data_IF_510787818137
#
_entry.id   IF_510787818137
#
_cell.length_a   1.000
_cell.length_b   1.000
_cell.length_c   1.000
_cell.angle_alpha   90.00
_cell.angle_beta   90.00
_cell.angle_gamma   90.00
#
_symmetry.space_group_name_H-M   'P 1'
#
loop_
_entity.id
_entity.type
_entity.pdbx_description
1 polymer ?
#
# COMPACT_ATOMS: atom_id res chain seq x y z
N UNK A 1 -2.57 3.44 -2.37
CA UNK A 1 -3.19 5.13 -2.19
C UNK A 1 -3.79 5.02 -3.29
N UNK A 2 -3.00 5.20 -4.53
CA UNK A 2 -3.08 5.64 -5.88
C UNK A 2 -4.80 5.04 -6.48
N UNK A 3 -5.01 3.75 -6.04
CA UNK A 3 -6.42 3.31 -6.61
C UNK A 3 -7.48 4.15 -5.82
N UNK A 4 -7.42 4.32 -4.20
CA UNK A 4 -8.43 4.68 -3.56
C UNK A 4 -8.58 6.14 -4.20
N UNK A 5 -7.37 6.99 -4.26
CA UNK A 5 -7.29 8.51 -4.77
C UNK A 5 -8.02 8.81 -6.29
N UNK A 6 -7.63 7.68 -7.06
CA UNK A 6 -8.49 7.35 -8.29
C UNK A 6 -10.13 7.50 -7.83
N UNK A 7 -10.28 6.75 -7.02
CA UNK A 7 -11.47 5.89 -7.19
C UNK A 7 -12.79 6.97 -6.75
N UNK A 8 -12.04 7.72 -5.58
CA UNK A 8 -12.62 8.71 -5.18
C UNK A 8 -12.43 10.13 -5.17
N UNK A 9 -11.66 10.19 -6.10
CA UNK A 9 -10.78 11.30 -6.88
C UNK A 9 -10.42 12.50 -5.52
N UNK A 10 -10.11 12.56 -4.90
CA UNK A 10 -8.97 12.74 -3.68
C UNK A 10 -7.94 12.71 -3.95
N UNK A 11 -7.00 13.93 -3.61
CA UNK A 11 -5.49 14.11 -3.91
C UNK A 11 -4.60 13.03 -2.69
N UNK A 12 -3.89 12.37 -3.30
CA UNK A 12 -3.42 11.28 -2.40
C UNK A 12 -2.32 11.94 -1.28
N UNK A 13 -1.79 13.32 -1.61
CA UNK A 13 -1.60 13.61 -0.18
C UNK A 13 -2.21 13.73 1.31
N UNK A 14 -3.48 14.04 0.64
CA UNK A 14 -4.56 14.33 1.54
C UNK A 14 -5.45 13.34 2.28
N UNK A 15 -4.86 11.98 1.84
CA UNK A 15 -5.02 10.87 2.13
C UNK A 15 -3.84 10.09 3.21
N UNK A 16 -2.70 10.20 2.64
CA UNK A 16 -1.55 10.13 3.15
C UNK A 16 -1.04 10.73 4.58
N UNK A 17 -0.57 12.01 4.07
CA UNK A 17 -0.07 12.94 4.97
C UNK A 17 -0.88 13.08 6.53
N UNK A 18 -2.27 13.08 6.71
CA UNK A 18 -2.47 12.48 8.30
C UNK A 18 -2.48 11.22 8.62
N UNK A 19 -2.38 10.26 7.54
CA UNK A 19 -1.69 8.57 7.80
C UNK A 19 -0.14 8.59 8.62
N UNK A 20 0.48 9.38 8.74
CA UNK A 20 2.17 9.30 8.87
C UNK A 20 2.51 9.13 10.32
N UNK A 21 1.96 9.80 10.93
CA UNK A 21 2.24 9.10 12.70
C UNK A 21 1.46 7.96 12.96
N UNK A 22 -0.30 7.34 12.07
CA UNK A 22 -0.23 5.82 12.31
C UNK A 22 0.70 4.67 11.60
N UNK A 23 1.55 5.29 10.47
CA UNK A 23 2.31 4.40 9.49
C UNK A 23 3.55 4.27 10.67
N UNK A 24 4.09 5.16 11.53
CA UNK A 24 5.03 4.93 12.22
C UNK A 24 4.59 4.00 13.67
N UNK A 25 3.35 4.44 13.92
CA UNK A 25 3.16 3.21 14.73
C UNK A 25 3.21 1.94 14.83
N UNK A 26 1.77 1.84 13.35
CA UNK A 26 2.50 0.27 12.94
C UNK A 26 3.95 -0.15 12.51
N UNK A 27 4.44 0.58 12.04
CA UNK A 27 6.00 0.13 12.06
C UNK A 27 6.41 -0.37 12.94
N UNK A 28 6.54 0.67 14.32
CA UNK A 28 7.24 0.16 15.63
C UNK A 28 6.89 -0.84 16.01
N UNK A 29 4.95 -1.28 15.99
CA UNK A 29 4.60 -2.93 16.39
C UNK A 29 5.35 -3.91 15.18
N UNK A 30 5.22 -3.24 14.29
CA UNK A 30 5.72 -4.76 13.49
C UNK A 30 7.08 -5.22 13.71
N UNK A 31 8.42 -3.86 13.79
CA UNK A 31 9.33 -4.43 13.80
C UNK A 31 9.46 -4.81 15.57
N UNK A 32 8.78 -4.60 16.72
CA UNK A 32 8.29 -5.06 17.69
C UNK A 32 8.27 -6.95 17.86
N UNK A 33 7.41 -7.05 16.65
CA UNK A 33 6.58 -8.56 16.49
C UNK A 33 7.85 -9.13 15.60
N UNK A 34 8.59 -8.44 14.79
CA UNK A 34 9.81 -9.42 14.24
C UNK A 34 11.16 -9.50 15.59
N UNK A 35 11.18 -8.72 16.44
CA UNK A 35 12.35 -8.52 17.04
C UNK A 35 11.63 -9.88 18.08
N UNK A 36 10.82 -9.87 18.70
CA UNK A 36 10.05 -10.89 19.65
C UNK A 36 9.80 -12.23 18.98
N UNK A 37 9.41 -12.31 17.20
CA UNK A 37 9.89 -13.70 16.62
C UNK A 37 10.76 -14.07 16.15
N UNK A 38 12.19 -13.34 16.05
CA UNK A 38 13.64 -12.89 16.50
C UNK A 38 13.93 -14.33 17.53
N UNK A 39 13.85 -13.13 18.54
CA UNK A 39 13.74 -14.09 19.97
C UNK A 39 13.30 -15.18 20.43
N UNK A 40 12.11 -15.66 20.03
CA UNK A 40 11.64 -17.22 19.93
C UNK A 40 12.31 -17.82 19.70
N UNK A 41 12.45 -17.38 18.16
CA UNK A 41 13.31 -18.46 17.43
C UNK A 41 14.88 -19.03 17.68
N UNK A 42 16.10 -17.68 18.41
CA UNK A 42 17.04 -17.72 18.81
C UNK A 42 16.77 -18.76 20.28
N UNK A 43 15.93 -19.00 21.22
CA UNK A 43 15.84 -19.62 22.29
C UNK A 43 15.51 -20.95 21.76
N UNK A 44 14.50 -21.33 20.99
CA UNK A 44 14.26 -22.50 19.83
C UNK A 44 15.49 -22.98 19.41
N UNK A 45 16.70 -22.18 19.23
CA UNK A 45 17.51 -23.43 18.38
C UNK A 45 18.61 -22.81 19.46
N UNK A 46 18.81 -22.65 20.40
CA UNK A 46 19.25 -22.55 21.66
C UNK A 46 20.51 -21.68 21.69
N UNK A 47 20.82 -20.57 20.60
CA UNK A 47 21.50 -19.32 20.04
C UNK A 47 22.03 -18.54 21.24
N UNK A 48 21.78 -18.41 22.51
CA UNK A 48 21.63 -17.26 23.41
C UNK A 48 23.12 -17.18 23.44
N UNK A 49 24.00 -17.11 22.41
CA UNK A 49 25.46 -16.25 22.36
C UNK A 49 25.66 -15.95 21.09
N UNK A 50 24.55 -15.68 20.23
CA UNK A 50 24.55 -15.03 18.99
C UNK A 50 24.72 -15.61 17.46
N UNK A 51 23.86 -15.98 16.48
CA UNK A 51 24.35 -16.93 15.35
C UNK A 51 25.38 -16.56 15.35
N UNK A 52 26.19 -17.44 14.44
CA UNK A 52 27.85 -17.04 13.63
C UNK A 52 27.48 -16.38 12.22
N UNK A 53 28.07 -15.29 12.72
CA UNK A 53 28.16 -14.26 12.06
C UNK A 53 28.78 -14.70 10.08
N UNK A 54 28.44 -15.71 10.00
CA UNK A 54 29.72 -16.71 8.74
C UNK A 54 28.64 -16.70 7.63
N UNK A 55 27.46 -16.65 7.78
CA UNK A 55 26.39 -16.93 6.52
C UNK A 55 26.07 -15.59 5.75
N UNK A 56 26.94 -14.69 4.49
CA UNK A 56 26.61 -13.70 3.77
C UNK A 56 26.26 -14.75 2.64
N UNK A 57 24.89 -14.72 2.65
CA UNK A 57 24.82 -15.27 0.93
C UNK A 57 24.89 -14.31 0.41
N UNK A 58 26.03 -14.60 -0.49
CA UNK A 58 26.88 -13.77 -1.57
C UNK A 58 25.32 -13.86 -2.81
N UNK A 59 24.76 -12.51 -3.07
CA UNK A 59 23.47 -12.71 -4.10
C UNK A 59 24.67 -12.42 -5.30
N UNK A 60 24.64 -13.63 -6.08
CA UNK A 60 25.72 -13.95 -7.70
C UNK A 60 24.50 -12.89 -8.07
N UNK A 61 24.90 -11.75 -8.80
CA UNK A 61 24.52 -10.34 -9.68
C UNK A 61 24.42 -11.38 -11.35
N UNK A 62 23.31 -11.42 -12.00
CA UNK A 62 23.13 -11.93 -13.29
C UNK A 62 24.32 -10.91 -13.84
N UNK A 63 24.86 -11.21 -15.25
CA UNK A 63 25.12 -10.05 -16.00
C UNK A 63 24.70 -9.27 -16.49
N UNK A 64 23.12 -9.41 -16.35
CA UNK A 64 22.48 -8.01 -16.88
C UNK A 64 22.17 -7.25 -15.73
N UNK A 65 22.12 -8.00 -14.31
CA UNK A 65 21.91 -7.06 -12.86
C UNK A 65 23.23 -5.83 -13.04
N UNK A 66 24.21 -6.91 -13.05
CA UNK A 66 25.38 -5.95 -13.15
C UNK A 66 25.41 -5.15 -14.14
N UNK A 67 25.48 -4.57 -15.58
CA UNK A 67 25.05 -3.87 -15.97
C UNK A 67 24.31 -2.77 -16.28
N UNK A 68 23.22 -3.05 -14.86
CA UNK A 68 22.34 -2.05 -14.91
C UNK A 68 22.57 -1.31 -13.64
N UNK A 69 23.56 -1.69 -12.81
CA UNK A 69 24.14 -1.69 -10.92
C UNK A 69 24.34 -0.16 -11.39
N UNK A 70 25.35 0.59 -12.26
CA UNK A 70 26.26 2.02 -12.50
C UNK A 70 26.56 2.60 -11.30
N UNK A 71 27.81 1.75 -10.73
CA UNK A 71 28.46 1.80 -9.37
C UNK A 71 28.88 3.19 -9.04
N UNK A 72 29.22 4.16 -10.20
CA UNK A 72 29.65 5.21 -10.37
C UNK A 72 28.98 6.81 -10.31
N UNK A 73 27.59 6.51 -10.64
CA UNK A 73 26.92 7.15 -10.15
C UNK A 73 25.63 7.34 -9.09
N UNK A 74 26.47 6.01 -8.06
CA UNK A 74 25.53 5.98 -6.83
C UNK A 74 24.95 7.26 -5.93
N UNK A 75 25.99 8.24 -5.81
CA UNK A 75 26.15 9.36 -4.78
C UNK A 75 25.11 10.51 -5.62
N UNK A 76 25.31 10.46 -6.97
CA UNK A 76 24.47 11.11 -7.74
C UNK A 76 23.26 10.99 -7.61
N UNK A 77 22.85 9.77 -7.73
CA UNK A 77 21.37 8.98 -7.50
C UNK A 77 20.52 9.25 -6.11
N UNK A 78 21.59 8.90 -5.08
CA UNK A 78 20.99 8.64 -4.15
C UNK A 78 20.80 11.01 -3.88
N UNK A 79 21.66 11.76 -3.74
CA UNK A 79 20.89 13.21 -4.11
C UNK A 79 19.86 13.24 -4.56
N UNK A 80 19.76 13.03 -6.13
CA UNK A 80 18.88 13.19 -6.53
C UNK A 80 17.86 12.17 -6.53
N UNK A 81 17.64 10.93 -5.57
CA UNK A 81 16.43 10.44 -4.96
C UNK A 81 15.54 11.37 -3.45
N UNK A 82 17.07 11.60 -2.69
CA UNK A 82 16.83 12.23 -1.27
C UNK A 82 16.10 14.09 -1.96
N UNK A 83 16.17 14.67 -2.94
CA UNK A 83 15.53 15.56 -3.39
C UNK A 83 14.50 15.62 -4.02
N UNK A 84 14.07 14.35 -4.99
CA UNK A 84 12.76 14.10 -5.27
C UNK A 84 12.04 14.07 -3.87
N UNK A 85 12.45 12.59 -2.52
CA UNK A 85 12.05 12.30 -1.84
C UNK A 85 11.05 14.06 -1.27
N UNK A 86 12.48 15.00 -0.98
CA UNK A 86 12.78 15.47 0.30
C UNK A 86 11.22 16.78 -0.41
N UNK A 87 11.17 17.38 -1.57
CA UNK A 87 10.31 17.75 -2.60
C UNK A 87 8.74 17.53 -2.32
N UNK A 88 8.55 16.24 -2.74
CA UNK A 88 7.20 15.54 -2.56
C UNK A 88 6.84 15.11 -0.89
N UNK A 89 7.59 15.41 0.18
CA UNK A 89 7.66 15.11 1.41
C UNK A 89 6.53 16.60 2.00
N UNK A 90 7.45 17.60 1.51
CA UNK A 90 7.01 19.13 1.15
C UNK A 90 5.90 19.38 1.13
N UNK A 91 5.21 18.98 0.23
CA UNK A 91 3.54 19.17 -0.38
C UNK A 91 3.53 20.18 -1.66
N UNK A 92 4.85 20.54 -1.62
CA UNK A 92 4.87 21.98 -2.46
C UNK A 92 5.20 21.91 -3.89
N UNK A 93 4.95 20.38 -4.35
CA UNK A 93 4.80 20.22 -5.83
C UNK A 93 4.12 18.97 -5.99
N UNK A 94 3.01 18.53 -6.74
CA UNK A 94 2.22 17.32 -6.91
C UNK A 94 3.43 16.39 -6.90
N UNK A 95 3.11 14.82 -6.25
CA UNK A 95 3.92 13.76 -6.57
C UNK A 95 3.94 13.64 -8.10
N UNK A 96 3.02 13.31 -8.21
CA UNK A 96 3.29 13.03 -10.02
C UNK A 96 4.46 13.79 -11.11
N UNK A 97 4.31 15.28 -10.78
CA UNK A 97 5.25 15.87 -11.55
C UNK A 97 6.40 15.61 -10.93
N UNK A 98 7.17 15.32 -9.60
CA UNK A 98 7.91 15.36 -9.20
C UNK A 98 8.82 13.91 -9.52
N UNK A 99 7.85 13.04 -9.66
CA UNK A 99 8.09 11.73 -10.13
C UNK A 99 8.95 11.83 -11.32
N UNK A 100 7.80 12.49 -12.60
CA UNK A 100 8.36 12.46 -14.01
C UNK A 100 9.47 14.00 -13.84
N UNK A 101 9.80 14.42 -13.57
CA UNK A 101 11.05 15.21 -13.58
C UNK A 101 11.93 14.06 -12.91
N UNK A 102 11.84 13.88 -11.80
CA UNK A 102 12.94 12.74 -11.56
C UNK A 102 13.07 11.92 -12.31
N UNK A 103 12.31 11.10 -13.13
CA UNK A 103 12.59 10.04 -13.82
C UNK A 103 13.12 10.84 -15.26
N UNK A 104 12.71 12.03 -15.63
CA UNK A 104 13.48 12.53 -17.10
C UNK A 104 14.99 12.61 -16.28
N UNK A 105 15.51 13.36 -15.17
CA UNK A 105 16.52 13.40 -14.76
C UNK A 105 17.37 12.36 -14.16
N UNK A 106 17.00 11.30 -13.77
CA UNK A 106 17.69 9.75 -13.51
C UNK A 106 17.83 9.50 -14.98
N UNK A 107 16.92 9.51 -15.82
CA UNK A 107 17.53 8.89 -17.41
C UNK A 107 18.35 9.34 -17.84
N UNK A 108 18.50 11.14 -17.99
CA UNK A 108 19.92 11.34 -18.43
C UNK A 108 21.02 11.39 -17.62
N UNK A 109 20.86 11.37 -16.36
CA UNK A 109 22.17 11.20 -15.78
C UNK A 109 22.79 10.00 -15.98
N UNK A 110 21.91 8.57 -15.88
CA UNK A 110 22.54 7.45 -15.80
C UNK A 110 22.46 7.17 -17.40
N UNK A 111 21.37 7.10 -17.97
CA UNK A 111 21.74 6.55 -19.53
C UNK A 111 21.41 7.58 -20.67
N UNK A 112 22.75 8.10 -20.76
CA UNK A 112 22.85 9.10 -21.80
C UNK A 112 22.63 8.99 -23.32
N UNK A 113 22.25 7.59 -23.92
CA UNK A 113 22.19 7.14 -25.20
C UNK A 113 20.61 6.47 -24.95
N UNK A 114 20.07 7.53 -26.09
CA UNK A 114 18.34 7.37 -26.40
C UNK A 114 18.25 5.97 -26.27
N UNK A 115 18.66 4.84 -27.16
CA UNK A 115 18.52 3.58 -27.13
C UNK A 115 18.96 3.04 -25.34
N UNK A 116 19.86 3.29 -24.88
CA UNK A 116 19.65 2.75 -23.33
C UNK A 116 18.53 3.28 -22.60
N UNK A 117 18.14 4.50 -23.14
CA UNK A 117 16.78 5.32 -22.34
C UNK A 117 15.52 4.50 -22.82
N UNK A 118 16.11 4.38 -23.85
CA UNK A 118 14.48 3.35 -24.51
C UNK A 118 14.18 2.10 -23.93
N UNK A 119 15.53 1.30 -24.36
CA UNK A 119 16.00 0.24 -23.36
C UNK A 119 14.98 -0.07 -21.75
N UNK A 120 15.69 1.20 -20.93
CA UNK A 120 15.06 0.96 -19.35
C UNK A 120 13.52 1.72 -19.61
N UNK A 121 12.87 2.42 -20.53
CA UNK A 121 11.65 2.64 -20.47
C UNK A 121 10.23 1.28 -21.07
N UNK A 122 10.99 0.09 -22.04
CA UNK A 122 10.25 -0.73 -22.16
C UNK A 122 10.29 -1.75 -21.33
N UNK A 123 11.59 -1.61 -20.57
CA UNK A 123 11.38 -2.80 -19.63
C UNK A 123 10.36 -2.61 -18.31
N UNK A 124 9.83 -1.11 -18.20
CA UNK A 124 9.19 -0.86 -17.28
C UNK A 124 7.45 -0.95 -17.54
N UNK A 125 7.27 -0.73 -19.20
CA UNK A 125 6.49 -0.07 -19.92
C UNK A 125 4.91 -0.68 -19.83
N UNK A 126 5.50 -1.89 -19.90
CA UNK A 126 4.03 -3.30 -19.63
C UNK A 126 3.60 -3.08 -18.39
N UNK A 127 4.51 -3.07 -17.22
CA UNK A 127 3.69 -2.63 -16.07
C UNK A 127 3.07 -1.14 -15.73
N UNK A 128 3.54 -0.09 -16.33
CA UNK A 128 2.99 1.31 -16.26
C UNK A 128 1.58 0.90 -17.24
N UNK A 129 1.84 0.49 -18.64
CA UNK A 129 0.60 0.62 -19.26
C UNK A 129 -0.69 0.31 -18.72
N UNK A 130 -0.14 -1.62 -18.20
CA UNK A 130 -1.31 -2.00 -17.12
C UNK A 130 -1.78 -1.34 -16.54
N UNK A 131 -1.25 -0.86 -15.47
CA UNK A 131 -1.60 0.23 -14.40
C UNK A 131 -2.16 1.54 -14.96
N UNK A 132 -1.93 2.03 -15.99
CA UNK A 132 -2.73 3.14 -16.56
C UNK A 132 -3.76 2.39 -17.21
N UNK A 133 -3.99 1.24 -18.11
CA UNK A 133 -5.27 0.72 -18.43
C UNK A 133 -6.46 0.78 -17.25
N UNK A 134 -5.94 -0.17 -16.32
CA UNK A 134 -6.91 -0.03 -14.93
C UNK A 134 -7.63 1.03 -14.73
N UNK A 135 -6.58 1.64 -14.39
CA UNK A 135 -6.47 3.14 -14.06
C UNK A 135 -7.73 3.82 -15.01
N UNK A 136 -8.06 3.63 -16.71
CA UNK A 136 -8.60 4.42 -17.29
C UNK A 136 -10.23 3.77 -16.98
N UNK A 137 -9.89 2.16 -17.34
CA UNK A 137 -11.14 1.16 -16.81
C UNK A 137 -11.79 1.79 -15.57
N UNK A 138 -10.98 1.70 -14.33
CA UNK A 138 -12.03 2.21 -13.56
C UNK A 138 -12.73 3.33 -13.45
N UNK A 139 -11.61 4.62 -13.88
CA UNK A 139 -12.55 5.80 -14.39
C UNK A 139 -13.83 5.45 -15.06
N UNK A 140 -13.52 4.90 -15.98
CA UNK A 140 -14.67 4.90 -16.95
C UNK A 140 -15.60 4.08 -15.92
N UNK A 141 -15.91 2.99 -15.30
CA UNK A 141 -16.55 1.90 -14.27
C UNK A 141 -17.23 2.92 -13.37
N UNK A 142 -16.35 3.53 -12.40
CA UNK A 142 -16.78 4.65 -11.08
C UNK A 142 -17.17 5.55 -11.77
N UNK A 143 -17.43 6.53 -12.66
CA UNK A 143 -18.30 7.28 -14.18
C UNK A 143 -19.21 6.37 -14.26
N UNK A 144 -19.84 5.94 -14.73
CA UNK A 144 -20.82 4.73 -14.87
C UNK A 144 -21.96 4.80 -14.00
N UNK A 145 -20.71 4.24 -12.96
CA UNK A 145 -22.12 4.14 -10.96
C UNK A 145 -21.91 5.54 -10.87
N UNK A 146 -21.48 6.30 -10.90
CA UNK A 146 -21.94 7.38 -10.63
C UNK A 146 -22.61 8.15 -11.24
N UNK A 147 -22.53 8.38 -12.48
CA UNK A 147 -23.81 9.00 -13.24
C UNK A 147 -24.62 8.46 -13.59
N UNK A 148 -24.83 7.29 -13.50
CA UNK A 148 -26.21 6.38 -13.86
C UNK A 148 -27.13 6.31 -12.24
N UNK A 149 -26.42 6.90 -11.20
CA UNK A 149 -26.81 6.67 -10.26
C UNK A 149 -27.04 5.05 -9.25
N UNK A 150 -26.56 4.59 -10.12
CA UNK A 150 -26.42 3.02 -9.39
C UNK A 150 -25.82 3.27 -8.19
N UNK A 151 -24.52 4.06 -7.95
CA UNK A 151 -23.74 4.01 -6.90
C UNK A 151 -24.82 4.33 -5.51
N UNK A 152 -25.80 5.60 -5.87
CA UNK A 152 -26.81 6.12 -4.52
C UNK A 152 -27.96 5.53 -4.59
N UNK A 153 -28.30 4.33 -5.39
CA UNK A 153 -29.02 3.50 -5.31
C UNK A 153 -28.45 2.25 -4.29
N UNK A 154 -27.95 1.22 -4.62
CA UNK A 154 -26.52 0.78 -3.62
C UNK A 154 -26.82 1.41 -2.15
N UNK A 155 -26.21 2.51 -2.21
CA UNK A 155 -25.94 3.05 -0.82
C UNK A 155 -27.53 3.50 -0.03
N UNK A 156 -28.65 3.86 -1.10
CA UNK A 156 -29.98 3.82 -0.25
C UNK A 156 -30.08 2.58 0.69
N UNK A 157 -30.04 1.41 -0.12
CA UNK A 157 -29.83 0.14 0.28
C UNK A 157 -29.35 -0.30 1.12
N UNK A 158 -27.69 -0.09 1.55
CA UNK A 158 -27.19 -0.37 2.33
C UNK A 158 -27.74 0.57 3.39
N UNK A 159 -27.72 1.68 3.73
CA UNK A 159 -28.02 2.96 4.73
C UNK A 159 -28.77 2.24 5.50
N UNK A 160 -30.40 1.46 4.70
CA UNK A 160 -31.42 1.08 5.56
C UNK A 160 -31.19 -0.08 6.79
N UNK A 161 -29.38 -0.16 6.33
CA UNK A 161 -28.90 -1.66 6.97
C UNK A 161 -28.32 -0.97 8.45
N UNK A 162 -27.64 0.39 8.43
CA UNK A 162 -26.54 1.18 9.35
C UNK A 162 -27.55 2.00 9.89
N UNK A 163 -27.65 2.04 11.29
CA UNK A 163 -28.46 2.74 12.45
C UNK A 163 -27.91 4.10 12.44
N UNK A 164 -28.38 5.15 12.77
CA UNK A 164 -27.85 6.44 12.34
C UNK A 164 -26.76 6.77 13.33
N UNK A 165 -26.64 6.43 14.59
CA UNK A 165 -25.70 6.37 15.97
C UNK A 165 -24.40 5.52 15.48
N UNK A 166 -24.24 5.05 14.10
CA UNK A 166 -23.44 3.69 13.67
C UNK A 166 -22.45 4.55 12.71
N UNK A 167 -23.37 5.39 11.75
CA UNK A 167 -22.60 6.30 10.69
C UNK A 167 -21.03 6.79 11.27
N UNK A 168 -21.02 7.87 12.17
CA UNK A 168 -19.32 7.84 12.53
C UNK A 168 -18.40 6.71 12.52
N UNK A 169 -18.65 5.86 13.07
CA UNK A 169 -18.13 4.19 13.20
C UNK A 169 -17.62 3.46 11.88
N UNK A 170 -18.32 4.10 10.46
CA UNK A 170 -17.85 3.80 9.26
C UNK A 170 -16.58 3.46 9.02
N UNK A 171 -15.72 4.44 8.95
CA UNK A 171 -14.42 4.60 9.12
C UNK A 171 -13.72 3.45 9.93
N UNK A 172 -13.40 3.69 11.11
CA UNK A 172 -13.12 2.94 12.28
C UNK A 172 -14.08 0.90 11.65
N UNK A 173 -14.84 0.49 11.70
CA UNK A 173 -15.09 -0.28 11.28
C UNK A 173 -14.48 -1.25 10.21
N UNK A 174 -14.24 0.21 9.09
CA UNK A 174 -13.86 -0.37 7.88
C UNK A 174 -12.43 -0.75 7.93
N UNK A 175 -11.66 0.09 9.04
CA UNK A 175 -10.17 0.37 9.20
C UNK A 175 -10.13 -1.09 9.77
N UNK A 176 -10.72 -1.51 10.85
CA UNK A 176 -10.96 -3.10 11.17
C UNK A 176 -11.01 -3.92 10.45
N UNK A 177 -11.80 -4.34 9.18
CA UNK A 177 -12.11 -4.93 8.50
C UNK A 177 -11.84 -5.49 7.19
N UNK A 178 -10.54 -3.86 6.93
CA UNK A 178 -9.66 -3.90 5.70
C UNK A 178 -9.02 -5.00 5.71
N UNK A 179 -8.03 -5.46 6.80
CA UNK A 179 -7.30 -6.54 6.63
C UNK A 179 -7.58 -7.68 6.31
N UNK A 180 -8.82 -8.21 7.07
CA UNK A 180 -9.53 -9.30 6.92
C UNK A 180 -10.26 -9.39 4.94
N UNK A 181 -10.76 -8.42 4.49
CA UNK A 181 -11.41 -7.66 3.26
C UNK A 181 -10.26 -8.40 2.05
N UNK A 182 -8.96 -8.13 2.74
CA UNK A 182 -7.79 -8.55 1.67
C UNK A 182 -7.92 -9.88 1.25
N UNK A 183 -8.44 -10.79 1.63
CA UNK A 183 -8.74 -12.06 1.98
C UNK A 183 -9.44 -12.40 1.07
N UNK A 184 -10.02 -11.86 0.48
CA UNK A 184 -11.71 -12.21 -0.37
C UNK A 184 -11.21 -11.02 -1.64
N UNK A 185 -10.90 -10.17 -1.42
CA UNK A 185 -10.47 -9.04 -2.38
C UNK A 185 -9.10 -8.60 -2.95
N UNK A 186 -8.59 -8.88 -3.79
CA UNK A 186 -7.88 -8.24 -4.58
C UNK A 186 -7.67 -6.51 -4.69
N UNK A 187 -6.55 -6.02 -4.78
CA UNK A 187 -6.87 -4.56 -4.36
C UNK A 187 -7.43 -3.63 -5.71
N UNK A 188 -7.73 -4.01 -6.59
CA UNK A 188 -8.69 -3.60 -7.82
C UNK A 188 -9.56 -3.79 -7.96
N UNK A 189 -10.75 -5.02 -7.54
CA UNK A 189 -11.66 -5.15 -7.09
C UNK A 189 -12.26 -4.28 -5.96
N UNK A 190 -11.67 -4.00 -4.80
CA UNK A 190 -12.10 -3.58 -3.85
C UNK A 190 -11.95 -1.80 -3.82
N UNK A 191 -10.61 -1.39 -4.55
CA UNK A 191 -10.70 0.19 -4.76
C UNK A 191 -11.83 1.11 -5.38
N UNK A 192 -11.98 -0.06 -6.93
CA UNK A 192 -12.30 0.02 -7.41
C UNK A 192 -14.14 0.16 -7.28
N UNK A 193 -14.59 -1.12 -7.05
CA UNK A 193 -15.39 -1.96 -6.79
C UNK A 193 -16.55 -1.05 -5.38
N UNK A 194 -15.74 -1.78 -4.44
CA UNK A 194 -16.20 -1.73 -3.22
C UNK A 194 -16.08 -0.57 -2.48
N UNK A 195 -14.88 0.33 -2.55
CA UNK A 195 -14.66 1.59 -1.64
C UNK A 195 -15.60 2.32 -2.26
N UNK A 196 -16.11 2.89 -3.49
CA UNK A 196 -16.80 4.07 -3.87
C UNK A 196 -18.42 3.69 -3.40
N UNK A 197 -18.72 2.41 -2.79
CA UNK A 197 -19.89 2.26 -2.81
C UNK A 197 -19.89 2.84 -1.07
N UNK A 198 -19.19 2.01 -0.43
CA UNK A 198 -18.82 2.25 1.15
C UNK A 198 -18.66 3.97 1.25
N UNK A 199 -17.91 4.60 0.76
CA UNK A 199 -17.43 5.93 0.58
C UNK A 199 -19.08 7.02 0.30
N UNK A 200 -20.20 6.02 -0.90
CA UNK A 200 -21.16 6.48 -0.92
C UNK A 200 -22.17 7.02 0.13
N UNK A 201 -21.99 5.39 0.99
CA UNK A 201 -22.84 5.01 2.10
C UNK A 201 -22.25 6.12 3.17
N UNK A 202 -21.10 6.10 3.22
CA UNK A 202 -20.69 6.98 4.38
C UNK A 202 -21.08 8.68 3.87
N UNK A 203 -20.90 8.86 3.03
CA UNK A 203 -21.63 10.57 2.54
C UNK A 203 -23.01 10.61 2.61
N UNK A 204 -23.60 9.84 2.17
CA UNK A 204 -25.33 9.81 2.88
C UNK A 204 -25.80 10.32 4.09
N UNK A 205 -24.60 9.76 5.20
CA UNK A 205 -24.37 9.41 6.65
C UNK A 205 -23.96 10.34 7.23
N UNK A 206 -23.34 11.17 6.34
CA UNK A 206 -22.37 12.70 6.76
C UNK A 206 -21.11 12.24 7.03
N UNK A 207 -20.78 11.47 6.92
CA UNK A 207 -18.97 11.03 6.98
C UNK A 207 -18.22 11.36 5.36
N UNK A 208 -17.34 12.14 5.75
CA UNK A 208 -16.54 12.05 4.38
C UNK A 208 -16.03 11.32 3.68
N UNK A 209 -15.90 11.00 2.41
CA UNK A 209 -15.19 9.80 2.01
C UNK A 209 -13.93 9.71 2.32
N UNK A 210 -13.07 10.61 2.66
CA UNK A 210 -11.63 11.25 3.26
C UNK A 210 -10.84 9.74 4.27
N UNK A 211 -12.09 9.99 4.91
CA UNK A 211 -12.23 8.80 6.22
C UNK A 211 -12.01 7.51 5.85
N UNK A 212 -13.02 7.40 5.03
CA UNK A 212 -13.58 6.34 4.47
C UNK A 212 -11.92 5.46 3.20
N UNK A 213 -11.59 6.50 2.49
CA UNK A 213 -10.33 6.27 1.94
C UNK A 213 -8.96 5.73 2.71
N UNK A 214 -9.03 6.62 4.12
CA UNK A 214 -7.39 6.70 5.06
C UNK A 214 -7.71 4.59 5.54
N UNK A 215 -9.55 4.47 5.92
CA UNK A 215 -9.77 3.21 6.70
C UNK A 215 -9.33 2.35 6.03
N UNK A 216 -9.53 2.42 4.39
CA UNK A 216 -8.76 1.26 3.22
C UNK A 216 -7.74 1.17 3.27
N UNK A 217 -6.68 2.23 3.69
CA UNK A 217 -5.57 2.22 3.40
C UNK A 217 -4.61 0.80 4.60
N UNK A 218 -5.49 1.13 5.92
CA UNK A 218 -4.69 0.75 7.17
C UNK A 218 -5.05 -0.85 6.94
N UNK A 219 -5.67 -1.85 6.02
CA UNK A 219 -5.69 -2.66 5.60
C UNK A 219 -5.05 -3.10 4.54
N UNK A 220 -6.20 -2.97 3.62
CA UNK A 220 -6.69 -4.28 2.22
C UNK A 220 -4.80 -3.93 1.35
N UNK A 221 -3.83 -3.14 1.53
CA UNK A 221 -2.66 -3.29 1.10
C UNK A 221 -1.30 -2.39 1.84
N UNK A 222 -1.64 -2.59 3.37
CA UNK A 222 -0.88 -1.92 4.11
C UNK A 222 -0.20 -3.47 5.21
N UNK A 223 -1.04 -3.88 5.77
CA UNK A 223 -1.41 -5.02 6.16
C UNK A 223 -1.59 -6.55 5.80
N UNK A 224 -2.90 -6.34 4.72
CA UNK A 224 -3.59 -7.44 4.43
C UNK A 224 -2.36 -8.03 3.01
N UNK A 225 -1.63 -7.24 2.65
CA UNK A 225 -0.95 -7.64 1.31
C UNK A 225 0.08 -9.22 1.13
N UNK A 226 0.76 -8.74 2.77
CA UNK A 226 1.69 -10.11 3.08
C UNK A 226 1.31 -11.32 3.76
N UNK A 227 -0.39 -11.16 3.46
CA UNK A 227 -0.85 -12.35 3.75
C UNK A 227 -2.06 -13.06 2.81
N UNK A 228 -2.22 -12.17 1.65
CA UNK A 228 -3.38 -12.01 0.37
C UNK A 228 -2.99 -13.41 -0.16
N UNK A 229 -3.88 -14.27 -0.62
CA UNK A 229 -4.04 -15.08 -1.34
C UNK A 229 -3.70 -14.42 -3.18
N UNK A 230 -4.11 -13.39 -3.25
CA UNK A 230 -4.76 -12.76 -4.48
C UNK A 230 -2.93 -12.14 -4.61
N UNK A 231 -1.95 -12.80 -3.85
CA UNK A 231 -0.70 -11.03 -4.10
C UNK A 231 0.30 -12.05 -4.36
N UNK A 232 0.51 -12.16 -5.77
CA UNK A 232 1.53 -12.83 -6.27
C UNK A 232 3.16 -12.57 -5.52
N UNK A 233 3.58 -11.61 -4.98
CA UNK A 233 4.53 -11.54 -4.40
C UNK A 233 4.59 -12.45 -2.78
N UNK A 234 3.58 -12.18 -2.45
CA UNK A 234 3.05 -12.93 -1.04
C UNK A 234 3.37 -14.83 -1.19
N UNK A 235 3.19 -15.23 -2.38
CA UNK A 235 3.58 -17.05 -3.10
C UNK A 235 4.58 -17.11 -2.99
N UNK A 236 5.43 -16.31 -3.40
CA UNK A 236 6.86 -16.11 -4.18
C UNK A 236 7.86 -16.30 -2.70
N UNK A 237 7.27 -15.58 -1.83
CA UNK A 237 8.07 -15.28 -0.66
C UNK A 237 7.64 -16.37 0.19
N UNK A 238 6.69 -17.26 0.43
CA UNK A 238 6.47 -18.17 0.73
C UNK A 238 7.16 -19.62 0.20
N UNK A 239 7.18 -19.60 -0.72
CA UNK A 239 7.90 -20.34 -1.80
C UNK A 239 9.27 -20.61 -1.73
N UNK A 240 10.06 -19.05 -1.52
CA UNK A 240 11.74 -19.20 -1.28
C UNK A 240 11.69 -19.31 0.25
N UNK A 241 10.86 -19.16 0.81
CA UNK A 241 10.86 -19.81 2.34
C UNK A 241 10.74 -20.89 2.27
N UNK A 242 10.45 -22.21 1.66
CA UNK A 242 9.59 -23.24 1.66
C UNK A 242 8.84 -23.57 2.52
N UNK A 243 7.92 -22.72 2.95
CA UNK A 243 6.62 -22.64 3.47
C UNK A 243 5.30 -22.63 2.87
N UNK A 244 4.39 -23.55 2.66
CA UNK A 244 2.88 -23.18 2.82
C UNK A 244 2.86 -22.06 3.15
N UNK A 245 1.74 -21.58 2.28
CA UNK A 245 1.31 -20.24 2.01
C UNK A 245 0.13 -20.49 3.35
N UNK A 246 -1.07 -21.37 2.90
CA UNK A 246 -2.19 -21.46 4.40
C UNK A 246 -1.32 -21.61 5.91
N UNK A 247 -0.19 -21.96 6.00
CA UNK A 247 1.04 -22.05 7.52
C UNK A 247 1.03 -20.41 7.80
N UNK A 248 1.91 -20.03 6.70
CA UNK A 248 2.27 -18.40 6.44
C UNK A 248 0.75 -17.76 7.28
N UNK A 249 -0.51 -18.03 6.26
CA UNK A 249 -1.33 -17.16 6.79
C UNK A 249 -1.98 -17.48 7.91
N UNK A 250 -2.19 -18.91 8.39
CA UNK A 250 -2.34 -18.90 9.76
C UNK A 250 -1.69 -18.37 10.73
N UNK A 251 -0.56 -17.97 10.67
CA UNK A 251 0.42 -18.18 11.79
C UNK A 251 0.61 -16.31 11.84
N UNK A 252 0.80 -15.36 10.54
CA UNK A 252 0.78 -14.51 10.61
C UNK A 252 -0.47 -13.40 10.70
N UNK A 253 -1.50 -14.42 10.37
CA UNK A 253 -2.57 -13.37 10.20
C UNK A 253 -2.87 -12.44 11.30
N UNK A 254 -2.84 -13.23 12.59
CA UNK A 254 -3.11 -12.76 14.01
C UNK A 254 -1.79 -11.20 14.61
N UNK A 255 -0.94 -11.18 13.71
CA UNK A 255 0.05 -10.17 14.14
C UNK A 255 -0.46 -8.94 12.77
N UNK A 256 -0.67 -9.49 11.51
CA UNK A 256 -0.95 -8.22 11.06
C UNK A 256 -2.53 -7.45 11.08
N UNK A 257 -3.04 -8.59 11.24
CA UNK A 257 -4.32 -8.36 11.77
C UNK A 257 -4.49 -7.19 13.30
N UNK A 258 -3.70 -7.52 14.12
CA UNK A 258 -3.42 -6.66 15.12
C UNK A 258 -2.68 -5.73 15.15
N UNK A 259 -1.89 -5.64 13.78
CA UNK A 259 -1.25 -4.31 13.51
C UNK A 259 -2.17 -3.20 13.01
N UNK A 260 -2.84 -3.40 12.00
CA UNK A 260 -4.08 -2.89 11.43
C UNK A 260 -5.03 -2.81 12.68
N UNK A 261 -5.35 -2.97 13.70
CA UNK A 261 -6.30 -2.72 14.69
C UNK A 261 -5.62 -1.26 15.87
N UNK A 262 -4.49 -1.85 15.50
CA UNK A 262 -3.55 -0.73 16.54
C UNK A 262 -3.32 0.18 15.99
N UNK A 263 -3.20 0.53 14.32
CA UNK A 263 -3.38 2.06 13.60
C UNK A 263 -4.84 2.44 13.66
N UNK A 264 -5.81 1.59 13.03
CA UNK A 264 -6.82 2.19 13.66
C UNK A 264 -7.35 2.38 15.04
N UNK A 265 -7.03 1.94 16.10
CA UNK A 265 -7.07 2.92 17.27
C UNK A 265 -6.41 3.78 17.30
N UNK A 266 -5.00 3.92 16.55
CA UNK A 266 -4.37 5.11 16.36
C UNK A 266 -4.76 6.43 15.72
N UNK A 267 -5.74 5.86 14.53
CA UNK A 267 -6.29 7.13 13.92
C UNK A 267 -7.64 7.90 14.88
N UNK A 268 -8.10 6.76 15.57
CA UNK A 268 -9.27 7.72 16.56
C UNK A 268 -8.35 8.40 17.69
N UNK A 269 -7.66 8.15 17.91
CA UNK A 269 -6.60 8.80 19.29
C UNK A 269 -6.27 9.80 18.95
N UNK A 270 -5.53 9.91 17.64
CA UNK A 270 -5.13 11.63 16.94
C UNK A 270 -6.41 11.70 16.50
N UNK A 271 -7.27 11.77 16.17
CA UNK A 271 -8.64 12.76 16.03
C UNK A 271 -8.55 12.68 13.90
N UNK A 272 -7.85 11.92 13.76
CA UNK A 272 -8.29 11.01 12.13
C UNK A 272 -9.39 11.05 11.52
N UNK A 273 -9.76 9.92 12.68
CA UNK A 273 -11.13 9.44 12.56
C UNK A 273 -12.36 10.05 13.32
N UNK A 274 -13.10 10.30 13.02
CA UNK A 274 -14.58 10.69 13.22
C UNK A 274 -15.06 9.43 14.61
N UNK A 275 -15.40 9.32 15.90
CA UNK A 275 -15.89 8.83 16.77
C UNK A 275 -17.18 9.17 16.98
#
# INVERSE_FOLDING_TARGET
MIRASAALHIPVSNIFTPLIPVQIVGLVFVFSVAYYLGLKEERRLGLTKGAPTGFVHAHELTVAEKDIRRPQNFWINIVLTVLVLGVMISGKVDPVVMFMIGVVLALMINYRNADMQRSRIDAHAKAALLMASILFAAGVFTGIMTKSGMLSAMAKMAVGLVPPSMASHIPVALGLLSMPLSMLFDPDSFYFGVLPVIAEVGNMLGVQPLHVAQAALLGQMTTGFPVSPLTPATFLVAGLAGIDLADHQKYTFKYLFAASVIMTITCVVIGVFPV
#
